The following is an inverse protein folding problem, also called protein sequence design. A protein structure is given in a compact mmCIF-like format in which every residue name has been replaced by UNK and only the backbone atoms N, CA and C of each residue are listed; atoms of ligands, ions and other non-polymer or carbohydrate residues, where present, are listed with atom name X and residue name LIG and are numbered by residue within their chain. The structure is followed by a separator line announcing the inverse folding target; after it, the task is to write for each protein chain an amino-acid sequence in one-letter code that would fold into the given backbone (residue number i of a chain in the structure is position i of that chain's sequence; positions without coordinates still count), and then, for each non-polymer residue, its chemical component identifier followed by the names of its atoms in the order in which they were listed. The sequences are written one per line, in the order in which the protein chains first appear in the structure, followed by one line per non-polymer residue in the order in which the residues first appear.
data_IF_427149144786
#
_entry.id   IF_427149144786
#
_cell.length_a   1.000
_cell.length_b   1.000
_cell.length_c   1.000
_cell.angle_alpha   90.00
_cell.angle_beta   90.00
_cell.angle_gamma   90.00
#
_symmetry.space_group_name_H-M   'P 1'
#
loop_
_entity.id
_entity.type
_entity.pdbx_description
1 polymer ?
#
# COMPACT_ATOMS: atom_id res chain seq x y z
N UNK A 1 9.79 -3.97 -16.69
CA UNK A 1 8.85 -3.05 -15.81
C UNK A 1 9.81 -2.46 -14.35
N UNK A 2 9.70 -1.13 -14.24
CA UNK A 2 10.11 -0.26 -14.20
C UNK A 2 9.13 0.57 -12.74
N UNK A 3 10.18 1.03 -11.91
CA UNK A 3 9.40 1.95 -10.64
C UNK A 3 9.93 3.23 -10.86
N UNK A 4 8.99 4.39 -10.84
CA UNK A 4 8.94 5.82 -10.86
C UNK A 4 8.30 6.55 -9.22
N UNK A 5 8.75 7.62 -9.32
CA UNK A 5 8.07 8.63 -8.87
C UNK A 5 6.68 8.72 -9.39
N UNK A 6 5.40 8.96 -8.91
CA UNK A 6 4.07 9.15 -9.82
C UNK A 6 3.94 10.36 -10.24
N UNK A 7 3.34 10.84 -10.82
CA UNK A 7 2.76 12.35 -10.78
C UNK A 7 0.78 12.41 -11.01
N UNK A 8 0.54 13.55 -11.07
CA UNK A 8 -0.71 13.82 -11.02
C UNK A 8 -1.02 13.47 -12.27
N UNK A 9 -0.31 13.06 -13.87
CA UNK A 9 -1.10 12.02 -14.87
C UNK A 9 -1.24 10.63 -14.53
N UNK A 10 -0.87 9.85 -13.73
CA UNK A 10 -0.77 8.73 -13.37
C UNK A 10 -1.97 8.41 -12.38
N UNK A 11 -2.74 9.44 -11.97
CA UNK A 11 -4.17 9.37 -10.95
C UNK A 11 -5.16 8.22 -11.40
N UNK A 12 -5.97 8.34 -13.19
CA UNK A 12 -6.55 7.90 -13.63
C UNK A 12 -5.91 5.90 -13.61
N UNK A 13 -4.35 6.05 -13.90
CA UNK A 13 -4.53 4.90 -14.45
C UNK A 13 -3.84 3.97 -12.35
N UNK A 14 -3.87 4.58 -11.64
CA UNK A 14 -3.93 4.18 -9.88
C UNK A 14 -5.53 3.81 -10.11
N UNK A 15 -6.45 4.97 -10.43
CA UNK A 15 -7.64 4.55 -9.80
C UNK A 15 -7.94 3.44 -10.79
N UNK A 16 -8.02 3.34 -12.02
CA UNK A 16 -8.10 1.60 -12.63
C UNK A 16 -8.08 0.51 -11.86
N UNK A 17 -6.45 0.83 -11.53
CA UNK A 17 -5.72 -0.62 -10.39
C UNK A 17 -7.07 -0.56 -9.41
N UNK A 18 -7.76 0.21 -8.76
CA UNK A 18 -7.98 0.10 -7.59
C UNK A 18 -9.42 0.15 -8.15
N UNK A 19 -10.42 0.11 -8.86
CA UNK A 19 -11.43 -0.70 -9.91
C UNK A 19 -11.03 -2.10 -9.97
N UNK A 20 -10.14 -2.37 -10.40
CA UNK A 20 -9.73 -3.98 -10.83
C UNK A 20 -9.52 -4.65 -9.57
N UNK A 21 -8.68 -3.95 -8.71
CA UNK A 21 -9.18 -5.12 -7.31
C UNK A 21 -10.22 -5.02 -6.11
N UNK A 22 -11.33 -3.95 -6.63
CA UNK A 22 -12.63 -3.86 -6.11
C UNK A 22 -13.37 -5.20 -6.97
N UNK A 23 -13.66 -5.05 -7.71
CA UNK A 23 -13.83 -5.97 -9.04
C UNK A 23 -13.54 -7.27 -8.71
N UNK A 24 -12.00 -7.13 -8.39
CA UNK A 24 -11.90 -8.85 -8.58
C UNK A 24 -11.98 -9.80 -6.88
N UNK A 25 -12.31 -8.84 -5.54
CA UNK A 25 -12.59 -8.83 -4.61
C UNK A 25 -13.80 -9.43 -4.88
N UNK A 26 -15.02 -8.34 -5.02
CA UNK A 26 -16.61 -8.98 -4.86
C UNK A 26 -17.12 -10.06 -5.82
N UNK A 27 -16.15 -10.48 -6.97
CA UNK A 27 -16.15 -11.51 -7.44
C UNK A 27 -15.74 -13.12 -6.70
N UNK A 28 -15.50 -12.43 -5.60
CA UNK A 28 -14.85 -13.92 -4.38
C UNK A 28 -15.60 -13.61 -2.99
N UNK A 29 -16.24 -12.71 -3.34
CA UNK A 29 -17.43 -12.34 -1.80
C UNK A 29 -16.98 -11.86 -0.81
N UNK A 30 -15.38 -11.17 -1.27
CA UNK A 30 -14.67 -9.53 -0.41
C UNK A 30 -15.16 -8.68 -0.49
N UNK A 31 -16.60 -7.93 0.02
CA UNK A 31 -17.28 -6.91 -0.66
C UNK A 31 -16.84 -5.87 0.64
N UNK A 32 -16.12 -6.29 2.10
CA UNK A 32 -15.98 -5.20 2.92
C UNK A 32 -14.68 -5.06 3.20
N UNK A 33 -13.72 -5.23 2.17
CA UNK A 33 -12.33 -4.70 2.55
C UNK A 33 -12.18 -3.18 1.56
N UNK A 34 -13.06 -2.87 0.63
CA UNK A 34 -12.98 -1.69 0.04
C UNK A 34 -14.65 -1.45 -0.45
N UNK A 35 -15.40 -2.17 0.09
CA UNK A 35 -16.60 -1.98 -0.52
C UNK A 35 -16.67 -2.57 -1.95
N UNK A 36 -18.28 -1.87 -2.64
CA UNK A 36 -18.37 -2.99 -4.19
C UNK A 36 -18.31 -1.75 -4.66
N UNK A 37 -18.81 -0.52 -4.88
CA UNK A 37 -18.05 0.67 -5.61
C UNK A 37 -16.74 0.51 -6.31
N UNK A 38 -16.08 1.08 -7.60
CA UNK A 38 -15.36 1.00 -8.03
C UNK A 38 -14.52 2.57 -7.82
N UNK A 39 -13.21 2.18 -7.45
CA UNK A 39 -12.58 3.64 -7.15
C UNK A 39 -13.10 5.13 -7.96
N UNK A 40 -12.78 5.21 -9.21
CA UNK A 40 -13.09 6.00 -10.20
C UNK A 40 -14.41 6.22 -10.05
N UNK A 41 -15.04 7.51 -9.98
CA UNK A 41 -16.15 8.17 -9.30
C UNK A 41 -16.33 8.68 -8.42
N UNK A 42 -15.48 7.96 -7.13
CA UNK A 42 -15.64 8.18 -5.58
C UNK A 42 -14.77 9.37 -5.69
N UNK A 43 -14.91 10.38 -5.11
CA UNK A 43 -14.49 11.85 -4.90
C UNK A 43 -13.75 11.64 -3.47
N UNK A 44 -13.73 10.35 -3.00
CA UNK A 44 -12.78 10.62 -1.71
C UNK A 44 -11.40 9.72 -2.14
N UNK A 45 -11.55 8.63 -2.63
CA UNK A 45 -10.58 8.00 -3.62
C UNK A 45 -9.93 8.60 -4.58
N UNK A 46 -10.60 9.18 -5.18
CA UNK A 46 -9.89 10.25 -6.28
C UNK A 46 -9.23 11.25 -5.70
N UNK A 47 -9.96 11.89 -4.59
CA UNK A 47 -8.72 12.88 -3.53
C UNK A 47 -7.85 12.44 -3.29
N UNK A 48 -8.00 11.31 -2.55
CA UNK A 48 -6.49 10.66 -2.01
C UNK A 48 -5.53 10.49 -2.64
N UNK A 49 -5.90 9.67 -4.31
CA UNK A 49 -4.76 9.53 -5.06
C UNK A 49 -4.69 10.26 -5.49
N UNK A 50 -5.23 11.58 -5.92
CA UNK A 50 -4.49 13.47 -6.67
C UNK A 50 -3.46 13.78 -5.33
N UNK A 51 -3.98 14.08 -3.89
CA UNK A 51 -3.18 14.25 -2.92
C UNK A 51 -1.78 13.51 -2.64
N UNK A 52 -1.74 12.23 -2.95
CA UNK A 52 -0.47 11.94 -3.29
C UNK A 52 -0.04 11.57 -4.35
N UNK A 53 -0.73 11.88 -5.48
CA UNK A 53 0.32 12.34 -6.92
C UNK A 53 1.35 12.71 -6.70
N UNK A 54 1.53 13.84 -5.85
CA UNK A 54 2.72 14.89 -6.07
C UNK A 54 3.32 14.58 -5.03
N UNK A 55 3.37 13.95 -3.95
CA UNK A 55 4.15 13.61 -2.76
C UNK A 55 3.75 12.18 -2.43
N UNK A 56 4.15 10.98 -1.90
CA UNK A 56 4.49 9.90 -1.93
C UNK A 56 4.15 8.65 -2.57
N UNK A 57 3.41 8.94 -4.34
CA UNK A 57 3.24 8.00 -5.23
C UNK A 57 4.49 7.57 -5.82
N UNK A 58 4.31 5.98 -5.68
CA UNK A 58 5.42 5.19 -6.61
C UNK A 58 4.40 4.48 -7.94
N UNK A 59 4.81 4.67 -8.78
CA UNK A 59 3.96 3.71 -9.78
C UNK A 59 5.55 3.00 -10.26
N UNK A 60 4.75 1.40 -10.77
CA UNK A 60 5.58 0.11 -11.23
C UNK A 60 4.62 0.34 -12.64
N UNK A 61 5.51 0.60 -13.58
CA UNK A 61 5.26 0.72 -15.25
C UNK A 61 5.75 -0.45 -15.72
N UNK A 62 4.42 -1.50 -16.55
CA UNK A 62 4.91 -2.60 -17.45
C UNK A 62 5.96 -1.73 -18.65
N UNK A 63 6.20 -2.62 -19.76
CA UNK A 63 6.61 -2.77 -20.93
C UNK A 63 6.46 -1.63 -22.01
N UNK A 64 5.04 -1.74 -22.09
CA UNK A 64 3.47 -0.86 -22.36
C UNK A 64 3.47 0.28 -22.27
N UNK A 65 3.94 0.74 -21.37
CA UNK A 65 4.16 1.98 -20.07
C UNK A 65 2.56 2.23 -19.09
N UNK A 66 1.95 0.94 -19.63
CA UNK A 66 0.62 0.71 -18.21
C UNK A 66 1.21 0.95 -17.16
N UNK A 67 0.24 0.96 -16.35
CA UNK A 67 0.20 1.01 -14.49
C UNK A 67 -0.14 -0.16 -14.33
N UNK A 68 1.05 -1.02 -13.29
CA UNK A 68 1.38 -2.30 -13.13
C UNK A 68 1.12 -2.60 -11.50
N UNK A 69 1.23 -1.29 -10.89
CA UNK A 69 1.12 -1.33 -9.46
C UNK A 69 1.52 -0.32 -8.65
N UNK A 70 1.01 0.09 -7.67
CA UNK A 70 1.17 1.74 -7.13
C UNK A 70 1.48 1.48 -5.50
N UNK A 71 2.24 2.40 -4.98
CA UNK A 71 2.56 2.52 -3.89
C UNK A 71 2.58 4.07 -3.05
N UNK A 72 1.89 3.60 -2.50
CA UNK A 72 2.03 5.83 -1.56
C UNK A 72 2.63 5.37 -0.13
N UNK A 73 3.22 5.98 0.10
CA UNK A 73 4.22 6.59 0.96
C UNK A 73 4.51 7.20 1.72
N UNK A 74 4.29 7.75 3.23
CA UNK A 74 4.61 9.16 3.58
C UNK A 74 5.27 9.13 4.85
N UNK A 75 5.22 9.98 5.84
CA UNK A 75 6.32 9.84 6.70
C UNK A 75 5.27 10.30 8.33
N UNK A 76 4.04 10.57 7.70
CA UNK A 76 2.85 10.64 8.55
C UNK A 76 2.10 9.07 8.39
N UNK A 77 1.88 8.16 9.55
CA UNK A 77 0.55 7.80 9.45
C UNK A 77 -0.51 8.32 9.41
N UNK A 78 -1.73 7.03 8.85
CA UNK A 78 -3.28 7.82 8.83
C UNK A 78 -3.54 8.00 10.44
N UNK A 79 -5.00 9.18 10.34
CA UNK A 79 -5.30 10.11 11.63
C UNK A 79 -6.21 8.76 12.88
N UNK A 80 -6.32 7.38 12.18
CA UNK A 80 -6.92 6.00 12.98
C UNK A 80 -6.14 5.54 13.93
N UNK A 81 -4.54 5.83 13.05
CA UNK A 81 -3.41 5.19 13.81
C UNK A 81 -2.83 6.08 14.76
N UNK A 82 -2.27 5.48 16.01
CA UNK A 82 -1.33 6.07 17.23
C UNK A 82 -0.02 6.44 16.64
N UNK A 83 0.60 7.60 16.30
CA UNK A 83 1.81 8.26 15.84
C UNK A 83 2.75 7.49 16.32
N UNK A 84 3.77 7.17 15.55
CA UNK A 84 5.09 6.30 16.24
C UNK A 84 6.02 7.22 16.80
N UNK A 85 6.63 6.69 18.23
CA UNK A 85 7.73 7.54 18.64
C UNK A 85 8.62 8.23 17.98
N UNK A 86 9.43 7.72 17.04
CA UNK A 86 10.37 7.71 16.09
C UNK A 86 9.61 7.85 14.72
N UNK A 87 10.77 7.78 13.52
CA UNK A 87 10.82 8.75 12.73
C UNK A 87 10.19 7.46 11.58
N UNK A 88 9.27 7.68 10.82
CA UNK A 88 8.73 5.85 10.48
C UNK A 88 8.51 6.72 8.81
N UNK A 89 8.40 5.31 7.76
CA UNK A 89 8.04 5.78 6.42
C UNK A 89 6.81 4.98 6.31
N UNK A 90 5.19 5.12 6.37
CA UNK A 90 3.95 4.20 6.11
C UNK A 90 3.58 4.56 5.16
N UNK A 91 3.27 3.14 4.64
CA UNK A 91 3.07 2.67 3.52
C UNK A 91 1.03 3.01 3.83
N UNK A 92 0.87 3.85 2.94
CA UNK A 92 -0.96 4.43 2.80
C UNK A 92 -1.75 3.22 2.09
N UNK A 93 -0.95 3.02 0.64
CA UNK A 93 -1.48 1.98 -0.65
C UNK A 93 -0.42 1.43 -1.28
N UNK A 94 -0.85 0.17 -1.54
CA UNK A 94 -0.20 -0.66 -2.23
C UNK A 94 -1.33 -1.55 -3.61
N UNK A 95 -1.02 -1.53 -4.36
CA UNK A 95 -1.82 -2.02 -5.50
C UNK A 95 -1.33 -2.37 -6.72
N UNK A 96 -1.56 -3.47 -7.17
CA UNK A 96 -0.91 -4.59 -8.05
C UNK A 96 -1.82 -4.51 -8.93
N UNK A 97 -1.60 -4.72 -10.75
CA UNK A 97 -2.66 -4.94 -11.13
C UNK A 97 -2.82 -6.86 -11.20
N UNK A 98 -3.92 -7.23 -11.66
CA UNK A 98 -4.22 -8.55 -11.77
C UNK A 98 -3.67 -9.55 -12.76
N UNK A 99 -3.77 -8.91 -13.70
CA UNK A 99 -2.73 -9.34 -15.10
C UNK A 99 -1.60 -9.93 -14.80
N UNK A 100 -1.06 -9.09 -13.89
CA UNK A 100 0.68 -9.79 -13.70
C UNK A 100 0.21 -10.06 -12.33
N UNK A 101 -0.99 -10.93 -11.76
CA UNK A 101 -0.84 -11.62 -10.60
C UNK A 101 0.17 -13.06 -10.41
N UNK A 102 1.24 -13.33 -8.91
CA UNK A 102 1.94 -14.50 -9.43
C UNK A 102 3.39 -13.76 -10.00
N UNK A 103 3.65 -12.43 -10.06
CA UNK A 103 5.12 -12.05 -10.82
C UNK A 103 5.46 -11.35 -9.43
N UNK A 104 5.31 -11.44 -8.48
CA UNK A 104 5.93 -10.87 -7.41
C UNK A 104 5.90 -9.06 -7.03
N UNK A 105 5.03 -8.43 -7.66
CA UNK A 105 4.72 -6.93 -7.60
C UNK A 105 4.77 -6.30 -6.39
N UNK A 106 4.08 -6.68 -5.77
CA UNK A 106 3.70 -6.52 -4.49
C UNK A 106 4.85 -6.08 -3.50
N UNK A 107 5.74 -7.38 -3.60
CA UNK A 107 7.35 -7.70 -3.24
C UNK A 107 8.09 -6.41 -3.92
N UNK A 108 8.10 -6.21 -5.13
CA UNK A 108 8.91 -5.17 -5.85
C UNK A 108 8.64 -3.51 -5.33
N UNK A 109 7.29 -3.58 -4.69
CA UNK A 109 7.21 -1.94 -4.23
C UNK A 109 7.52 -2.39 -2.95
N UNK A 110 7.21 -3.03 -2.16
CA UNK A 110 7.94 -3.16 -0.86
C UNK A 110 9.30 -2.95 -0.37
N UNK A 111 10.16 -3.50 -1.32
CA UNK A 111 11.35 -3.53 -1.31
C UNK A 111 11.79 -1.61 -1.97
N UNK A 112 10.89 -1.30 -2.53
CA UNK A 112 11.21 0.19 -3.44
C UNK A 112 11.04 0.77 -1.87
N UNK A 113 9.98 0.69 -1.02
CA UNK A 113 9.69 1.41 0.05
C UNK A 113 11.26 1.29 1.29
N UNK A 114 11.36 -0.09 1.25
CA UNK A 114 12.84 -0.27 2.09
C UNK A 114 14.08 0.83 1.28
N UNK A 115 14.59 1.04 0.33
CA UNK A 115 15.39 1.80 -0.31
C UNK A 115 14.91 2.86 0.10
N UNK A 116 14.16 3.61 -0.20
CA UNK A 116 13.80 5.00 0.53
C UNK A 116 13.83 5.25 1.81
N UNK A 117 13.17 4.08 2.77
CA UNK A 117 13.68 4.30 4.14
C UNK A 117 14.77 4.65 4.47
N UNK A 118 15.66 3.68 4.00
CA UNK A 118 17.24 3.69 4.04
C UNK A 118 17.86 4.66 4.00
N UNK A 119 17.71 5.36 2.93
CA UNK A 119 17.96 6.35 2.25
C UNK A 119 18.02 7.34 2.68
N UNK A 120 17.07 7.66 3.25
CA UNK A 120 16.35 8.69 4.62
C UNK A 120 16.54 8.79 5.85
N UNK A 121 17.21 7.55 6.12
CA UNK A 121 17.80 7.10 7.51
C UNK A 121 16.66 6.80 8.51
N UNK A 122 15.85 5.98 7.72
CA UNK A 122 14.23 5.79 8.35
C UNK A 122 14.43 4.33 8.92
N UNK A 123 14.13 3.81 10.12
CA UNK A 123 14.69 2.18 9.97
C UNK A 123 13.08 1.40 10.58
N UNK A 124 12.14 2.36 10.33
CA UNK A 124 10.72 1.41 10.81
C UNK A 124 9.66 1.93 9.48
N UNK A 125 9.25 0.90 9.30
CA UNK A 125 8.09 0.82 7.97
C UNK A 125 7.19 0.54 8.62
N UNK A 126 5.45 1.20 8.95
CA UNK A 126 4.65 0.55 9.16
C UNK A 126 3.11 0.36 7.88
N UNK A 127 2.31 -0.02 8.13
CA UNK A 127 1.65 -0.66 6.94
C UNK A 127 0.29 -0.50 7.70
N UNK A 128 -1.32 -0.18 8.12
CA UNK A 128 -2.30 -1.18 8.26
C UNK A 128 -2.72 -2.15 7.03
N UNK A 129 -3.76 -2.98 7.33
CA UNK A 129 -4.32 -3.30 6.70
C UNK A 129 -5.82 -4.11 7.06
N UNK A 130 -6.48 -4.59 6.01
CA UNK A 130 -7.99 -4.95 6.73
C UNK A 130 -7.57 -6.71 7.06
N UNK A 131 -7.92 -7.13 8.36
CA UNK A 131 -7.66 -7.91 8.64
C UNK A 131 -8.90 -8.99 9.22
N UNK A 132 -10.33 -9.14 8.36
CA UNK A 132 -11.29 -9.45 8.11
C UNK A 132 -10.57 -11.10 7.40
N UNK A 133 -12.42 -11.21 7.30
CA UNK A 133 -12.04 -13.00 6.31
C UNK A 133 -11.34 -14.10 7.07
N UNK A 134 -10.16 -14.23 6.59
CA UNK A 134 -9.88 -15.58 6.91
C UNK A 134 -7.86 -14.91 7.45
N UNK A 135 -7.83 -13.65 7.18
CA UNK A 135 -6.57 -13.10 8.18
C UNK A 135 -5.48 -13.29 6.68
N UNK A 136 -5.67 -13.10 5.31
CA UNK A 136 -5.04 -13.38 3.81
C UNK A 136 -4.30 -12.52 4.19
N UNK A 137 -4.86 -11.19 3.63
CA UNK A 137 -4.12 -9.94 3.47
C UNK A 137 -3.22 -9.92 4.53
N UNK A 138 -3.25 -9.76 5.96
CA UNK A 138 -2.59 -10.05 7.11
C UNK A 138 -1.12 -11.04 6.88
N UNK A 139 -1.19 -12.37 6.11
CA UNK A 139 -0.37 -12.70 6.21
C UNK A 139 0.98 -12.39 4.96
N UNK A 140 0.05 -12.07 3.71
CA UNK A 140 0.78 -11.57 2.50
C UNK A 140 1.74 -10.23 3.59
N UNK A 141 1.65 -9.51 4.18
CA UNK A 141 2.55 -8.91 4.66
C UNK A 141 3.55 -9.31 5.60
N UNK A 142 2.87 -10.22 6.30
CA UNK A 142 4.28 -11.40 6.95
C UNK A 142 5.15 -11.15 6.55
N UNK A 143 4.69 -12.53 5.24
CA UNK A 143 5.53 -12.61 3.79
C UNK A 143 6.44 -11.54 3.59
N UNK A 144 6.29 -10.48 3.57
CA UNK A 144 6.60 -9.29 3.13
C UNK A 144 7.85 -8.52 4.73
N UNK A 145 7.96 -9.69 5.30
CA UNK A 145 9.01 -9.19 6.94
C UNK A 145 8.10 -8.34 7.42
N UNK A 146 6.82 -8.20 7.72
CA UNK A 146 6.08 -7.06 8.55
C UNK A 146 6.00 -8.07 10.30
N UNK A 147 5.83 -7.80 10.76
CA UNK A 147 5.28 -8.26 11.95
C UNK A 147 3.64 -7.84 12.98
N UNK A 148 2.96 -8.38 13.22
CA UNK A 148 1.94 -7.67 13.74
C UNK A 148 2.32 -6.68 15.06
N UNK A 149 2.02 -5.79 15.21
CA UNK A 149 1.80 -4.86 16.48
C UNK A 149 0.61 -4.74 17.12
N UNK A 150 -0.65 -4.60 16.18
CA UNK A 150 -1.77 -3.94 17.29
C UNK A 150 -2.89 -4.32 15.84
N UNK A 151 -4.06 -4.66 16.76
CA UNK A 151 -5.33 -5.18 16.00
C UNK A 151 -6.22 -3.84 16.52
N UNK A 152 -7.16 -2.94 15.49
CA UNK A 152 -7.68 -2.19 15.44
C UNK A 152 -9.23 -2.58 14.81
N UNK A 153 -10.24 -1.23 15.02
CA UNK A 153 -11.11 -1.09 14.41
C UNK A 153 -11.76 0.03 13.48
N UNK A 154 -12.28 0.63 12.52
CA UNK A 154 -12.44 1.60 12.11
C UNK A 154 -14.01 1.34 11.75
N UNK A 155 -15.11 2.01 12.70
CA UNK A 155 -16.41 1.36 12.78
C UNK A 155 -16.18 -0.60 12.45
N UNK A 156 -17.04 -0.78 11.54
CA UNK A 156 -17.51 -2.31 11.71
C UNK A 156 -16.31 -2.99 10.87
N UNK A 157 -15.42 -2.04 10.17
CA UNK A 157 -13.94 -2.39 9.62
C UNK A 157 -12.64 -2.91 10.47
N UNK A 158 -12.63 -4.25 10.55
CA UNK A 158 -11.50 -4.80 11.27
C UNK A 158 -10.02 -4.65 10.44
N UNK A 159 -8.97 -4.04 11.26
CA UNK A 159 -7.60 -3.40 11.08
C UNK A 159 -6.52 -4.54 11.92
N UNK A 160 -5.17 -4.67 10.59
CA UNK A 160 -4.28 -5.30 11.67
C UNK A 160 -2.69 -3.53 11.34
N UNK A 161 -2.45 -3.27 12.29
CA UNK A 161 -0.98 -2.43 12.30
C UNK A 161 -0.04 -3.44 12.23
N UNK A 162 0.98 -3.23 11.40
CA UNK A 162 2.37 -4.45 11.26
C UNK A 162 3.22 -3.60 10.79
N UNK A 163 4.54 -3.59 11.38
CA UNK A 163 5.61 -2.85 11.50
C UNK A 163 6.62 -3.70 10.64
N UNK A 164 7.80 -3.25 9.37
CA UNK A 164 8.85 -3.84 9.52
C UNK A 164 10.04 -2.94 10.37
N UNK A 165 10.96 -3.70 10.93
CA UNK A 165 12.57 -2.88 11.31
C UNK A 165 13.07 -3.52 10.30
N UNK A 166 14.11 -2.46 9.59
CA UNK A 166 14.89 -2.17 8.74
C UNK A 166 16.34 -2.68 9.64
N UNK A 167 17.36 -3.61 8.90
CA UNK A 167 18.32 -3.82 10.32
C UNK A 167 19.54 -2.75 10.02
N UNK A 168 19.52 -1.80 11.30
CA UNK A 168 20.73 -1.58 11.22
C UNK A 168 22.18 -2.16 11.18
N UNK A 169 22.89 -1.32 10.17
CA UNK A 169 24.03 -1.55 10.55
C UNK A 169 24.64 -1.57 11.93
N UNK A 170 24.59 -2.75 12.76
CA UNK A 170 25.50 -2.26 13.49
C UNK A 170 27.21 -2.12 13.12
N UNK A 171 27.34 -0.66 12.97
CA UNK A 171 28.79 -0.41 13.06
C UNK A 171 29.78 -1.16 14.24
N UNK A 172 30.79 -1.40 13.84
CA UNK A 172 31.92 -2.10 14.69
C UNK A 172 32.28 -1.33 15.46
#
# INVERSE_FOLDING_TARGET
MRIRVGTTEDAAGVLALGDEAVAWMNARGNNQQWGVEPWTGDERRESFVRAHAAEGLRVLVDESGAIAGALVITETCQDYIPAAEEPELYLNLLLTSRRHSGRGLGGLLIERAVTEATARGIDLLRVDCYAGGDGKLVRVYENYGFTRVAEFAVGPWPGMLLARRLSTRRQP
#
